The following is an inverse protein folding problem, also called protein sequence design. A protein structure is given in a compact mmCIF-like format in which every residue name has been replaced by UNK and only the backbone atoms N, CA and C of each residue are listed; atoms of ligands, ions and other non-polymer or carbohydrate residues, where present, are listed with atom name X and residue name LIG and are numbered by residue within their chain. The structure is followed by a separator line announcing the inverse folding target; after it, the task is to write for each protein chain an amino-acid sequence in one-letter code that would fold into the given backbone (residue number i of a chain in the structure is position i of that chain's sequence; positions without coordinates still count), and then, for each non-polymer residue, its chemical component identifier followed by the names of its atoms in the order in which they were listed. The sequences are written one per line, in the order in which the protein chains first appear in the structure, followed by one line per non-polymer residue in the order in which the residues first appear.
data_IF_289928553231
#
_entry.id   IF_289928553231
#
_cell.length_a   1.000
_cell.length_b   1.000
_cell.length_c   1.000
_cell.angle_alpha   90.00
_cell.angle_beta   90.00
_cell.angle_gamma   90.00
#
_symmetry.space_group_name_H-M   'P 1'
#
loop_
_entity.id
_entity.type
_entity.pdbx_description
1 polymer ?
#
# COMPACT_ATOMS: atom_id res chain seq x y z
N UNK A 1 3.83 7.97 -12.91
CA UNK A 1 5.19 7.15 -12.45
C UNK A 1 4.06 6.16 -10.83
N UNK A 2 4.63 4.98 -10.69
CA UNK A 2 3.55 4.50 -9.74
C UNK A 2 4.39 4.84 -8.67
N UNK A 3 3.37 5.67 -7.28
CA UNK A 3 4.72 6.26 -5.86
C UNK A 3 4.62 5.21 -5.23
N UNK A 4 3.86 4.12 -5.45
CA UNK A 4 3.52 2.90 -4.06
C UNK A 4 3.30 1.88 -5.09
N UNK A 5 3.83 0.62 -4.15
CA UNK A 5 3.22 -0.58 -4.40
C UNK A 5 2.99 -0.98 -3.39
N UNK A 6 1.89 -2.68 -3.75
CA UNK A 6 1.58 -3.60 -2.07
C UNK A 6 2.38 -4.38 -2.23
N UNK A 7 2.76 -4.28 -1.08
CA UNK A 7 4.13 -5.88 -0.76
C UNK A 7 3.05 -6.45 -0.20
N UNK A 8 3.27 -7.61 -0.76
CA UNK A 8 2.49 -8.99 0.06
C UNK A 8 3.12 -9.91 0.76
N UNK A 9 4.41 -9.26 1.13
CA UNK A 9 4.70 -10.22 2.43
C UNK A 9 4.62 -9.55 3.45
N UNK A 10 4.67 -8.68 3.62
CA UNK A 10 3.90 -7.40 5.06
C UNK A 10 2.60 -7.37 4.77
N UNK A 11 1.84 -7.33 3.41
CA UNK A 11 0.33 -7.18 3.09
C UNK A 11 -0.04 -5.81 3.78
N UNK A 12 0.89 -4.65 2.99
CA UNK A 12 0.96 -3.15 3.22
C UNK A 12 1.39 -2.69 2.22
N UNK A 13 0.90 -1.60 1.71
CA UNK A 13 1.59 -0.45 0.79
C UNK A 13 2.87 0.09 0.90
N UNK A 14 4.03 -0.18 0.19
CA UNK A 14 5.25 0.67 0.72
C UNK A 14 5.06 1.55 -0.93
N UNK A 15 6.21 3.29 -0.42
CA UNK A 15 6.22 4.03 -1.22
C UNK A 15 7.57 3.39 -2.22
N UNK A 16 7.38 3.70 -3.19
CA UNK A 16 8.37 3.11 -3.96
C UNK A 16 9.60 4.43 -4.19
N UNK A 17 9.13 5.54 -4.40
CA UNK A 17 9.85 7.03 -4.32
C UNK A 17 9.42 7.40 -2.85
N UNK A 18 10.50 9.06 -2.49
CA UNK A 18 10.14 9.62 -1.22
C UNK A 18 8.73 10.25 -1.12
N UNK A 19 8.37 10.50 -2.46
CA UNK A 19 7.12 11.26 -2.72
C UNK A 19 5.72 10.23 -2.50
N UNK A 20 6.13 9.31 -2.36
CA UNK A 20 5.09 8.23 -2.57
C UNK A 20 4.89 7.95 -0.69
N UNK A 21 5.13 8.06 0.23
CA UNK A 21 5.04 8.15 1.71
C UNK A 21 3.73 8.38 1.66
N UNK A 22 3.79 9.97 1.58
CA UNK A 22 2.08 9.89 2.01
C UNK A 22 1.06 9.21 1.41
N UNK A 23 0.90 8.83 0.05
CA UNK A 23 0.00 8.28 -0.66
C UNK A 23 -0.10 6.62 0.11
N UNK A 24 1.38 6.21 0.70
CA UNK A 24 1.61 4.69 1.33
C UNK A 24 0.78 4.73 2.54
N UNK A 25 0.95 5.32 2.98
CA UNK A 25 0.50 6.10 4.12
C UNK A 25 -1.09 5.90 4.45
N UNK A 26 -1.95 6.91 3.45
CA UNK A 26 -2.79 7.14 3.34
C UNK A 26 -3.82 5.15 3.04
N UNK A 27 -3.52 4.83 2.21
CA UNK A 27 -3.56 3.70 1.59
C UNK A 27 -3.76 2.73 2.70
N UNK A 28 -2.65 2.50 3.82
CA UNK A 28 -2.62 2.13 4.90
C UNK A 28 -3.04 2.21 5.75
N UNK A 29 -4.19 3.45 5.74
CA UNK A 29 -5.06 3.70 6.80
C UNK A 29 -6.39 3.15 6.56
N UNK A 30 -6.78 2.57 5.14
CA UNK A 30 -7.63 2.52 5.02
C UNK A 30 -8.09 0.63 4.85
N UNK A 31 -8.61 0.27 6.04
CA UNK A 31 -8.72 -1.01 6.31
C UNK A 31 -9.45 -1.90 5.27
N UNK A 32 -9.78 -1.42 4.65
CA UNK A 32 -11.20 -1.81 3.60
C UNK A 32 -10.68 -2.36 2.30
N UNK A 33 -9.37 -1.19 2.10
CA UNK A 33 -8.75 -1.86 0.91
C UNK A 33 -7.67 -2.67 1.11
N UNK A 34 -7.13 -2.77 2.25
CA UNK A 34 -6.13 -3.53 2.79
C UNK A 34 -6.28 -4.84 3.12
N UNK A 35 -7.55 -5.17 3.07
CA UNK A 35 -8.26 -6.48 3.92
C UNK A 35 -8.77 -6.91 2.18
N UNK A 36 -9.29 -6.43 1.71
CA UNK A 36 -9.26 -6.64 0.47
C UNK A 36 -7.89 -7.29 -0.86
N UNK A 37 -6.52 -6.16 -0.38
CA UNK A 37 -5.87 -6.36 -1.08
C UNK A 37 -4.88 -7.66 -0.63
N UNK A 38 -4.72 -8.04 0.54
CA UNK A 38 -4.40 -9.27 1.76
C UNK A 38 -5.14 -10.54 0.94
N UNK A 39 -6.71 -10.19 0.53
CA UNK A 39 -7.38 -11.64 0.29
C UNK A 39 -7.18 -11.94 -1.18
N UNK A 40 -6.49 -10.99 -2.27
CA UNK A 40 -6.11 -11.36 -3.27
C UNK A 40 -5.07 -12.09 -3.75
N UNK A 41 -4.16 -11.68 -3.12
CA UNK A 41 -2.99 -12.46 -2.76
C UNK A 41 -2.84 -13.76 -2.15
#
# INVERSE_FOLDING_TARGET
EEHVRFDSDVGEFRAVTELGRPDAEYWNSQKDILERKRAET
#
